data_IF_778055406926
#
_entry.id   IF_778055406926
#
_cell.length_a   1.000
_cell.length_b   1.000
_cell.length_c   1.000
_cell.angle_alpha   90.00
_cell.angle_beta   90.00
_cell.angle_gamma   90.00
#
_symmetry.space_group_name_H-M   'P 1'
#
loop_
_entity.id
_entity.type
_entity.pdbx_description
1 polymer ?
#
# COMPACT_ATOMS: atom_id res chain seq x y z
N UNK A 1 -0.96 -17.42 -11.50
CA UNK A 1 -1.10 -18.05 -10.31
C UNK A 1 -0.04 -18.34 -9.76
N UNK A 2 1.11 -18.96 -10.94
CA UNK A 2 2.89 -19.63 -10.54
C UNK A 2 2.99 -18.18 -9.21
N UNK A 3 2.95 -16.97 -9.93
CA UNK A 3 3.78 -15.58 -9.27
C UNK A 3 3.06 -15.30 -8.02
N UNK A 4 1.69 -14.98 -7.80
CA UNK A 4 1.16 -15.22 -6.36
C UNK A 4 1.94 -16.32 -5.39
N UNK A 5 1.94 -17.85 -6.05
CA UNK A 5 2.34 -18.99 -5.38
C UNK A 5 4.08 -18.84 -4.48
N UNK A 6 4.57 -17.84 -5.70
CA UNK A 6 5.82 -18.03 -5.58
C UNK A 6 5.92 -16.99 -4.42
N UNK A 7 5.41 -15.32 -4.47
CA UNK A 7 5.26 -14.77 -3.83
C UNK A 7 5.10 -14.98 -2.24
N UNK A 8 4.07 -16.15 -2.35
CA UNK A 8 3.89 -16.85 -0.68
C UNK A 8 4.65 -17.59 0.27
N UNK A 9 5.61 -18.33 -0.89
CA UNK A 9 6.64 -19.27 -0.60
C UNK A 9 7.64 -17.95 -0.28
N UNK A 10 7.97 -17.02 -0.75
CA UNK A 10 8.86 -16.08 0.03
C UNK A 10 8.62 -15.51 1.09
N UNK A 11 7.53 -15.36 1.51
CA UNK A 11 7.15 -14.45 2.58
C UNK A 11 6.93 -15.42 3.77
N UNK A 12 6.70 -16.71 3.39
CA UNK A 12 7.01 -18.31 4.65
C UNK A 12 7.73 -18.01 4.65
N UNK A 13 9.12 -17.89 4.53
CA UNK A 13 10.05 -18.56 4.59
C UNK A 13 11.48 -17.26 4.85
N UNK A 14 10.63 -16.58 4.76
CA UNK A 14 11.42 -14.88 5.13
C UNK A 14 11.52 -14.76 6.50
N UNK A 15 10.81 -15.15 7.41
CA UNK A 15 10.58 -14.71 8.92
C UNK A 15 10.35 -13.22 9.08
N UNK A 16 9.89 -12.34 7.95
CA UNK A 16 9.61 -11.14 8.11
C UNK A 16 8.91 -10.49 9.09
N UNK A 17 8.76 -9.60 9.74
CA UNK A 17 7.84 -8.78 10.75
C UNK A 17 6.75 -7.88 10.44
N UNK A 18 6.84 -7.86 9.02
CA UNK A 18 5.87 -7.32 8.00
C UNK A 18 5.88 -7.97 6.56
N UNK A 19 5.08 -7.24 5.64
CA UNK A 19 4.42 -7.83 4.50
C UNK A 19 4.16 -6.51 3.96
N UNK A 20 4.63 -5.65 2.76
CA UNK A 20 4.34 -4.59 2.29
C UNK A 20 4.20 -4.82 0.66
N UNK A 21 3.02 -5.10 -0.08
CA UNK A 21 2.95 -5.33 -1.89
C UNK A 21 2.91 -4.03 -1.65
N UNK A 22 4.09 -3.10 -3.00
CA UNK A 22 3.59 -2.31 -4.02
C UNK A 22 2.85 -2.30 -5.15
N UNK A 23 1.95 -1.84 -4.97
CA UNK A 23 1.04 -1.84 -6.60
C UNK A 23 0.86 -0.39 -7.43
N UNK A 24 -0.01 -0.69 -8.55
CA UNK A 24 -0.79 0.45 -8.73
C UNK A 24 -2.27 0.35 -8.94
N UNK A 25 -3.34 1.25 -8.49
CA UNK A 25 -4.63 1.09 -9.13
C UNK A 25 -5.05 1.49 -10.35
N UNK A 26 -6.41 0.50 -10.56
CA UNK A 26 -6.99 1.13 -11.48
C UNK A 26 -8.62 0.82 -11.26
N UNK A 27 -9.31 2.63 -12.11
CA UNK A 27 -10.79 1.92 -11.78
C UNK A 27 -11.47 3.01 -12.87
N UNK A 28 -12.21 2.62 -13.09
CA UNK A 28 -13.08 3.00 -14.58
C UNK A 28 -13.64 4.63 -14.06
N UNK A 29 -13.70 5.27 -12.65
CA UNK A 29 -13.76 6.52 -12.66
C UNK A 29 -12.21 7.59 -12.68
N UNK A 30 -12.46 8.06 -13.59
CA UNK A 30 -11.39 8.90 -13.88
C UNK A 30 -10.97 10.23 -12.50
N UNK A 31 -12.34 10.40 -11.86
CA UNK A 31 -11.88 11.29 -10.90
C UNK A 31 -11.31 10.28 -9.28
N UNK A 32 -10.93 9.15 -9.19
CA UNK A 32 -10.27 8.68 -8.32
C UNK A 32 -8.66 8.93 -8.47
N UNK A 33 -8.41 9.32 -7.71
CA UNK A 33 -6.67 9.43 -7.36
C UNK A 33 -6.24 8.98 -6.11
N UNK A 34 -4.80 9.15 -6.09
CA UNK A 34 -4.20 9.11 -4.57
C UNK A 34 -3.73 7.84 -3.73
N UNK A 35 -2.81 8.22 -2.78
CA UNK A 35 -2.32 6.64 -2.73
C UNK A 35 -3.78 5.77 -1.84
N UNK A 36 -3.48 4.67 -1.76
CA UNK A 36 -4.44 3.82 -0.72
C UNK A 36 -4.09 2.59 -0.53
N UNK A 37 -4.22 2.48 0.94
CA UNK A 37 -3.56 1.14 1.42
C UNK A 37 -4.85 -0.16 1.84
N UNK A 38 -4.38 -1.57 1.61
CA UNK A 38 -5.07 -2.32 1.84
C UNK A 38 -4.93 -3.57 2.88
N UNK A 39 -5.92 -3.47 3.36
CA UNK A 39 -5.75 -4.88 4.83
C UNK A 39 -6.50 -5.50 4.62
N UNK A 40 -6.45 -6.89 5.29
CA UNK A 40 -7.54 -7.73 5.89
C UNK A 40 -8.64 -7.43 6.83
N UNK A 41 -9.76 -7.81 6.34
CA UNK A 41 -11.05 -7.01 7.34
C UNK A 41 -10.44 -7.67 8.64
N UNK A 42 -10.01 -9.08 8.93
CA UNK A 42 -9.79 -9.86 9.85
C UNK A 42 -8.45 -9.46 10.43
N UNK A 43 -7.98 -9.02 10.05
CA UNK A 43 -6.10 -8.57 10.92
C UNK A 43 -6.47 -7.36 11.88
N UNK A 44 -6.56 -7.24 12.62
CA UNK A 44 -6.19 -5.55 13.78
C UNK A 44 -4.79 -5.42 13.48
N UNK A 45 -3.93 -6.28 13.19
CA UNK A 45 -2.15 -5.56 12.99
C UNK A 45 -1.89 -5.05 11.50
N UNK A 46 -2.94 -5.48 10.71
CA UNK A 46 -2.86 -5.28 9.40
C UNK A 46 -3.63 -4.02 9.27
N UNK A 47 -4.19 -3.84 9.70
CA UNK A 47 -5.50 -2.55 10.14
C UNK A 47 -4.63 -1.23 10.42
N UNK A 48 -4.01 -1.30 11.66
CA UNK A 48 -3.13 -0.57 12.34
C UNK A 48 -1.62 -0.62 11.68
N UNK A 49 -0.95 -1.21 10.28
CA UNK A 49 -0.14 -0.60 9.67
C UNK A 49 -0.66 -0.08 8.47
N UNK A 50 -1.66 -0.47 8.20
CA UNK A 50 -2.15 0.43 6.65
C UNK A 50 -2.37 1.78 7.36
N UNK A 51 -3.11 1.87 8.31
CA UNK A 51 -3.74 3.35 8.73
C UNK A 51 -2.31 4.37 9.02
N UNK A 52 -1.54 3.35 9.73
CA UNK A 52 -0.06 4.31 9.82
C UNK A 52 0.30 4.47 8.62
N UNK A 53 0.72 3.63 7.76
CA UNK A 53 1.21 4.10 5.95
C UNK A 53 0.16 4.97 5.82
N UNK A 54 -0.96 4.85 5.64
CA UNK A 54 -1.99 5.84 4.93
C UNK A 54 -2.31 7.13 5.56
N UNK A 55 -1.60 7.72 6.47
CA UNK A 55 -1.70 8.72 7.29
C UNK A 55 -0.38 9.54 6.52
N UNK A 56 0.69 8.49 6.82
CA UNK A 56 2.10 9.30 5.92
C UNK A 56 1.42 9.81 4.56
N UNK A 57 1.25 8.56 3.56
CA UNK A 57 0.57 9.03 2.29
C UNK A 57 -0.44 10.57 2.19
N UNK A 58 -1.21 10.38 3.52
CA UNK A 58 -2.04 11.50 3.18
C UNK A 58 -1.41 13.10 3.57
N UNK A 59 -0.11 12.89 4.05
CA UNK A 59 0.69 13.70 4.72
C UNK A 59 1.79 14.52 3.62
N UNK A 60 1.81 13.87 2.89
CA UNK A 60 2.99 14.49 0.89
C UNK A 60 2.01 15.54 0.64
N UNK A 61 2.87 16.06 0.22
CA UNK A 61 2.30 17.23 -0.41
C UNK A 61 1.80 17.40 -2.04
N UNK A 62 1.92 15.89 -2.81
CA UNK A 62 1.38 15.24 -3.74
C UNK A 62 -0.02 15.00 -3.41
N UNK A 63 -0.26 15.29 -2.21
CA UNK A 63 -1.76 14.26 -1.89
C UNK A 63 -2.56 15.65 -1.72
N UNK A 64 -4.18 15.11 -3.00
CA UNK A 64 -4.64 16.47 -2.87
C UNK A 64 -6.07 16.44 -2.33
N UNK A 65 -6.21 14.84 -1.98
CA UNK A 65 -7.06 14.62 -1.32
C UNK A 65 -6.77 13.03 -0.21
N UNK A 66 -7.41 13.16 0.99
CA UNK A 66 -7.12 11.99 2.04
C UNK A 66 -8.03 11.34 1.78
N UNK A 67 -7.27 9.88 1.34
CA UNK A 67 -7.77 8.79 1.40
C UNK A 67 -8.32 8.01 2.99
N UNK A 68 -9.06 7.09 2.80
CA UNK A 68 -8.86 5.94 4.33
C UNK A 68 -8.42 4.54 3.62
N UNK A 69 -7.85 4.32 4.63
CA UNK A 69 -7.34 2.60 4.71
C UNK A 69 -8.78 1.99 4.69
N UNK A 70 -8.51 0.98 3.28
CA UNK A 70 -9.84 0.07 2.88
C UNK A 70 -9.47 -1.51 3.50
N UNK A 71 -10.40 -1.86 3.94
CA UNK A 71 -10.45 -3.50 3.77
C UNK A 71 -10.83 -3.92 2.54
N UNK A 72 -10.00 -5.43 2.30
CA UNK A 72 -9.85 -5.52 1.61
C UNK A 72 -9.80 -7.21 1.33
N UNK A 73 -10.11 -8.34 0.36
CA UNK A 73 -10.18 -9.25 0.05
C UNK A 73 -9.26 -9.82 -0.65
N UNK A 74 -7.96 -9.63 -0.55
CA UNK A 74 -6.73 -9.95 -1.59
C UNK A 74 -5.76 -11.47 -0.74
N UNK A 75 -5.60 -12.28 -2.12
CA UNK A 75 -4.74 -13.20 -1.25
C UNK A 75 -3.35 -12.92 -0.50
N UNK A 76 -2.90 -11.71 -1.34
CA UNK A 76 -1.57 -11.16 -0.52
C UNK A 76 -1.70 -11.04 1.05
N UNK A 77 -2.71 -10.44 1.21
CA UNK A 77 -2.69 -10.29 2.45
C UNK A 77 -3.01 -11.06 3.68
N UNK A 78 -3.09 -12.18 3.31
CA UNK A 78 -3.97 -13.55 3.81
C UNK A 78 -1.97 -14.78 3.90
N UNK A 79 -1.10 -14.29 3.04
CA UNK A 79 0.02 -15.31 3.10
C UNK A 79 0.79 -15.10 4.40
N UNK A 80 0.49 -14.21 5.81
CA UNK A 80 1.29 -14.34 7.20
C UNK A 80 0.45 -14.15 7.70
N UNK A 81 0.56 -13.95 9.31
CA UNK A 81 -0.47 -14.02 10.51
C UNK A 81 0.27 -12.40 10.53
N UNK A 82 1.40 -11.83 10.34
CA UNK A 82 2.09 -11.15 10.67
C UNK A 82 1.54 -10.03 9.83
N UNK A 83 1.68 -8.68 10.06
CA UNK A 83 1.04 -7.38 9.39
C UNK A 83 1.09 -7.44 8.25
N UNK A 84 0.39 -7.31 7.24
CA UNK A 84 0.45 -7.26 5.56
C UNK A 84 -0.11 -6.18 5.35
N UNK A 85 -0.09 -5.83 4.18
CA UNK A 85 -0.91 -4.79 3.30
C UNK A 85 -0.57 -4.49 2.17
N UNK A 86 -1.42 -4.16 1.09
CA UNK A 86 -1.04 -3.70 -0.04
C UNK A 86 -0.95 -2.14 -0.61
N UNK A 87 0.04 -2.00 -0.81
CA UNK A 87 -0.03 -0.05 -0.91
C UNK A 87 -0.36 0.35 -2.23
N UNK A 88 -1.63 0.56 -2.97
CA UNK A 88 -1.73 0.89 -3.90
C UNK A 88 -1.52 2.71 -4.09
N UNK A 89 -0.24 3.01 -4.79
CA UNK A 89 0.53 4.46 -4.68
C UNK A 89 -0.20 5.55 -5.77
N UNK A 90 -1.03 5.24 -6.49
CA UNK A 90 -1.93 5.89 -7.17
C UNK A 90 -2.80 5.57 -8.45
N UNK A 91 -3.40 5.72 -9.15
CA UNK A 91 -4.30 5.53 -10.18
C UNK A 91 -3.72 5.90 -11.55
N UNK A 92 -3.46 4.51 -12.28
CA UNK A 92 -2.96 4.50 -14.01
C UNK A 92 -4.22 4.94 -14.65
N UNK A 93 -5.50 4.77 -13.80
CA UNK A 93 -6.69 5.77 -14.63
C UNK A 93 -6.85 7.17 -14.43
N UNK A 94 -6.42 7.74 -13.76
CA UNK A 94 -6.42 8.95 -13.85
C UNK A 94 -4.69 9.70 -14.11
N UNK A 95 -5.07 10.64 -15.18
CA UNK A 95 -4.11 11.33 -15.71
C UNK A 95 -2.95 11.94 -14.58
N UNK A 96 -3.20 12.73 -13.92
CA UNK A 96 -2.54 13.42 -13.40
C UNK A 96 -1.37 12.23 -12.34
N UNK A 97 -2.52 11.26 -11.65
CA UNK A 97 -1.57 10.54 -11.07
C UNK A 97 -0.58 9.50 -11.92
N UNK A 98 -1.22 9.48 -12.63
CA UNK A 98 0.09 8.14 -14.02
C UNK A 98 1.14 8.99 -13.74
N UNK A 99 1.36 10.49 -14.58
CA UNK A 99 2.04 11.40 -14.72
C UNK A 99 3.18 11.79 -13.56
N UNK A 100 2.28 11.76 -12.23
CA UNK A 100 2.90 11.62 -11.54
C UNK A 100 3.72 10.22 -10.74
N UNK A 101 3.45 9.32 -11.36
CA UNK A 101 3.62 7.91 -10.95
C UNK A 101 5.25 7.35 -11.52
N UNK A 102 5.98 8.31 -12.63
CA UNK A 102 6.40 7.82 -13.49
C UNK A 102 7.48 8.98 -13.07
N UNK A 103 7.47 9.61 -12.41
CA UNK A 103 8.58 10.63 -11.54
C UNK A 103 9.34 10.08 -10.65
N UNK A 104 10.85 10.19 -10.58
CA UNK A 104 11.45 10.03 -9.93
C UNK A 104 11.63 10.47 -8.11
N UNK A 105 10.66 11.33 -8.63
CA UNK A 105 10.37 13.24 -7.60
C UNK A 105 9.45 12.04 -6.98
N UNK A 106 8.05 11.71 -6.96
CA UNK A 106 7.50 11.25 -6.39
C UNK A 106 7.43 9.77 -6.12
N UNK A 107 8.23 8.66 -6.64
CA UNK A 107 8.22 7.60 -6.35
C UNK A 107 9.02 7.24 -4.87
N UNK A 108 10.26 8.90 -5.05
CA UNK A 108 10.85 8.85 -3.80
C UNK A 108 10.40 9.19 -2.41
N UNK A 109 8.99 10.32 -2.64
CA UNK A 109 8.40 10.83 -1.84
C UNK A 109 7.05 9.00 -0.98
N UNK A 110 6.83 8.74 -2.12
CA UNK A 110 5.82 7.92 -1.64
C UNK A 110 6.53 6.35 -0.95
N UNK A 111 7.62 6.12 -1.14
CA UNK A 111 8.80 5.06 -0.84
C UNK A 111 9.09 5.53 0.90
N UNK A 112 9.70 7.16 0.78
CA UNK A 112 9.72 7.72 2.25
C UNK A 112 8.23 7.59 3.18
N UNK A 113 7.52 7.91 2.43
CA UNK A 113 6.05 8.11 2.86
C UNK A 113 5.36 6.79 3.57
N UNK A 114 5.80 5.70 3.17
CA UNK A 114 5.65 4.18 3.08
C UNK A 114 7.09 3.80 4.08
N UNK A 115 8.04 3.48 4.06
CA UNK A 115 9.43 4.05 5.17
C UNK A 115 8.71 4.19 6.68
N UNK A 116 8.48 5.48 6.64
CA UNK A 116 8.02 6.27 7.88
C UNK A 116 6.92 5.77 8.53
N UNK A 117 5.54 5.12 8.16
CA UNK A 117 4.70 4.63 8.18
C UNK A 117 4.61 3.47 8.88
N UNK A 118 6.05 2.34 8.22
CA UNK A 118 6.49 0.62 8.80
C UNK A 118 7.25 1.58 9.70
N UNK A 119 8.24 2.40 9.86
CA UNK A 119 8.82 2.42 10.98
C UNK A 119 7.78 3.14 12.53
N UNK A 120 6.80 4.14 12.16
CA UNK A 120 6.10 4.37 12.97
C UNK A 120 5.20 3.25 13.59
N UNK A 121 4.48 2.22 12.79
CA UNK A 121 4.02 0.96 13.74
C UNK A 121 4.77 0.40 14.47
N UNK A 122 5.97 0.05 14.33
CA UNK A 122 7.00 -0.33 15.64
C UNK A 122 7.14 0.44 16.62
N UNK A 123 7.22 1.75 16.63
CA UNK A 123 7.18 2.72 17.61
C UNK A 123 6.14 2.86 18.83
#
# INVERSE_FOLDING_TARGET
>A
MRDMKKRKEIIEQSDADMVISVHQNFCPLPSKRGGTVFFDKSSDCGRELAQSIQKNLNAMKECVKANEALAGDYYMLKCTKNPSVIVECGFLSNADDEALLITAEYQKSVAYAIFKGAVTYFA
#
